data_IF_743345183691
#
_entry.id   IF_743345183691
#
_cell.length_a   1.000
_cell.length_b   1.000
_cell.length_c   1.000
_cell.angle_alpha   90.00
_cell.angle_beta   90.00
_cell.angle_gamma   90.00
#
_symmetry.space_group_name_H-M   'P 1'
#
loop_
_entity.id
_entity.type
_entity.pdbx_description
1 polymer ?
#
# COMPACT_ATOMS: atom_id res chain seq x y z
N UNK A 1 8.14 -56.88 7.88
CA UNK A 1 9.66 -56.17 8.57
C UNK A 1 9.94 -55.22 7.21
N UNK A 2 9.76 -54.03 7.08
CA UNK A 2 10.37 -52.83 6.61
C UNK A 2 9.94 -51.55 7.00
N UNK A 3 11.32 -50.73 7.19
CA UNK A 3 11.36 -50.07 8.35
C UNK A 3 11.09 -48.57 6.98
N UNK A 4 10.07 -47.28 7.26
CA UNK A 4 9.81 -46.39 6.89
C UNK A 4 10.45 -45.41 7.45
N UNK A 5 11.57 -44.76 6.61
CA UNK A 5 12.23 -43.45 7.05
C UNK A 5 11.63 -42.59 7.63
N UNK A 6 11.36 -41.79 8.69
CA UNK A 6 11.44 -40.58 8.90
C UNK A 6 12.01 -39.62 8.49
N UNK A 7 11.35 -38.53 7.22
CA UNK A 7 12.27 -37.22 7.00
C UNK A 7 12.35 -36.12 7.95
N UNK A 8 13.27 -36.66 9.21
CA UNK A 8 13.67 -35.30 9.90
C UNK A 8 14.17 -34.02 9.21
N UNK A 9 12.73 -33.46 8.84
CA UNK A 9 12.73 -31.88 8.00
C UNK A 9 13.01 -30.68 9.13
N UNK A 10 13.97 -30.56 9.56
CA UNK A 10 13.95 -29.22 10.43
C UNK A 10 14.19 -27.83 9.83
N UNK A 11 12.52 -27.40 10.53
CA UNK A 11 12.39 -26.35 10.48
C UNK A 11 13.14 -24.89 11.05
N UNK A 12 13.92 -24.50 10.99
CA UNK A 12 14.87 -23.66 11.27
C UNK A 12 14.02 -22.25 11.39
N UNK A 13 13.44 -22.38 12.93
CA UNK A 13 12.28 -20.92 13.05
C UNK A 13 12.81 -19.40 12.26
N UNK A 14 12.31 -18.55 11.48
CA UNK A 14 12.24 -17.68 11.14
C UNK A 14 12.96 -16.64 11.91
N UNK A 15 12.45 -16.65 13.04
CA UNK A 15 12.73 -15.89 14.34
C UNK A 15 14.37 -15.94 14.41
N UNK A 16 15.17 -16.89 13.90
CA UNK A 16 16.42 -16.49 14.74
C UNK A 16 17.16 -15.65 13.43
N UNK A 17 16.65 -15.79 12.26
CA UNK A 17 17.34 -14.93 11.17
C UNK A 17 17.02 -13.40 10.90
N UNK A 18 15.77 -12.68 11.78
CA UNK A 18 15.92 -11.61 11.68
C UNK A 18 16.63 -10.89 12.45
N UNK A 19 17.00 -11.72 14.38
CA UNK A 19 17.70 -11.52 14.97
C UNK A 19 18.78 -11.25 14.47
N UNK A 20 19.42 -11.54 13.36
CA UNK A 20 20.94 -11.14 12.83
C UNK A 20 20.91 -10.03 11.94
N UNK A 21 19.78 -9.12 11.63
CA UNK A 21 19.90 -7.82 11.08
C UNK A 21 19.77 -6.83 12.03
N UNK A 22 20.59 -5.80 11.96
CA UNK A 22 20.14 -4.76 13.44
C UNK A 22 18.64 -3.82 12.45
N UNK A 23 17.65 -3.57 13.77
CA UNK A 23 17.12 -2.65 13.47
C UNK A 23 17.49 -1.29 13.68
N UNK A 24 17.72 -0.95 12.12
CA UNK A 24 18.16 0.65 11.71
C UNK A 24 17.20 1.37 10.99
N UNK A 25 16.86 2.79 10.85
CA UNK A 25 15.69 3.23 10.33
C UNK A 25 16.76 3.73 9.27
N UNK A 26 16.61 4.16 8.37
CA UNK A 26 16.80 4.27 7.01
C UNK A 26 16.03 4.86 5.79
N UNK A 27 15.55 5.71 5.93
CA UNK A 27 14.04 5.67 4.76
C UNK A 27 14.37 5.93 3.40
N UNK A 28 15.57 6.31 3.15
CA UNK A 28 16.37 6.54 1.97
C UNK A 28 17.10 5.39 1.42
N UNK A 29 17.01 4.05 2.18
CA UNK A 29 18.03 3.05 1.80
C UNK A 29 18.05 2.94 0.72
N UNK A 30 19.09 2.68 -0.24
CA UNK A 30 19.11 2.26 -2.05
C UNK A 30 19.70 0.85 -1.70
N UNK A 31 20.84 0.95 -0.55
CA UNK A 31 21.34 -0.23 -0.58
C UNK A 31 20.73 -1.81 0.32
N UNK A 32 20.69 -2.86 -0.17
CA UNK A 32 20.36 -3.79 0.02
C UNK A 32 20.27 -4.31 1.52
N UNK A 33 21.39 -3.93 2.03
CA UNK A 33 21.89 -4.62 3.24
C UNK A 33 20.98 -3.32 4.66
N UNK A 34 20.60 -1.86 3.84
CA UNK A 34 19.94 -1.01 4.69
C UNK A 34 19.04 -1.10 4.56
N UNK A 35 18.23 -1.36 3.31
CA UNK A 35 16.56 -1.70 3.12
C UNK A 35 15.87 -2.56 3.92
N UNK A 36 17.44 -4.23 4.18
CA UNK A 36 16.95 -4.84 5.18
C UNK A 36 17.15 -4.39 6.48
N UNK A 37 17.68 -3.21 7.11
CA UNK A 37 17.95 -3.09 8.60
C UNK A 37 16.36 -2.00 8.36
N UNK A 38 15.80 -0.94 7.46
CA UNK A 38 14.95 -0.43 7.68
C UNK A 38 13.63 -1.39 7.82
N UNK A 39 13.74 -2.28 6.76
CA UNK A 39 12.49 -3.40 6.90
C UNK A 39 12.30 -3.62 8.51
N UNK A 40 13.56 -4.42 8.98
CA UNK A 40 13.77 -5.09 10.25
C UNK A 40 13.15 -3.20 12.10
N UNK A 41 13.14 -2.42 11.20
CA UNK A 41 13.35 -1.46 11.62
C UNK A 41 11.84 -1.06 12.28
N UNK A 42 10.88 -1.26 10.94
CA UNK A 42 9.16 -1.04 10.76
C UNK A 42 8.76 -2.17 11.74
N UNK A 43 9.13 -3.46 11.17
CA UNK A 43 8.51 -4.47 12.16
C UNK A 43 8.80 -4.81 13.45
N UNK A 44 9.87 -3.94 13.94
CA UNK A 44 10.13 -3.79 15.20
C UNK A 44 9.44 -2.71 16.13
N UNK A 45 9.30 -1.12 15.45
CA UNK A 45 9.08 -0.02 16.00
C UNK A 45 7.80 0.39 15.17
N UNK A 46 7.38 0.20 14.59
CA UNK A 46 6.06 0.18 13.42
C UNK A 46 4.71 -1.22 13.92
N UNK A 47 5.13 -2.26 14.71
CA UNK A 47 4.54 -3.26 14.84
C UNK A 47 2.53 -3.10 14.82
N UNK A 48 2.63 -3.75 14.01
CA UNK A 48 1.03 -4.15 14.28
C UNK A 48 0.69 -5.65 14.74
N UNK A 49 1.83 -6.32 14.67
CA UNK A 49 1.22 -7.88 15.82
C UNK A 49 2.27 -8.05 16.78
N UNK A 50 2.07 -9.48 17.19
CA UNK A 50 2.89 -9.91 18.33
C UNK A 50 4.27 -10.17 17.72
N UNK A 51 5.58 -9.73 18.39
CA UNK A 51 7.23 -9.67 18.46
C UNK A 51 7.61 -10.91 17.95
N UNK A 52 6.77 -12.31 18.11
CA UNK A 52 7.76 -13.47 18.30
C UNK A 52 8.07 -14.19 16.70
N UNK A 53 7.29 -13.87 15.89
CA UNK A 53 7.17 -14.41 14.41
C UNK A 53 6.87 -12.94 13.23
N UNK A 54 7.94 -13.25 12.15
CA UNK A 54 8.30 -12.49 11.29
C UNK A 54 7.52 -13.22 10.02
N UNK A 55 6.39 -13.78 9.70
CA UNK A 55 5.85 -14.39 8.79
C UNK A 55 5.79 -13.49 7.31
N UNK A 56 4.87 -14.32 6.28
CA UNK A 56 5.05 -13.43 4.85
C UNK A 56 4.15 -12.38 5.34
N UNK A 57 2.85 -12.52 6.17
CA UNK A 57 2.11 -11.10 6.34
C UNK A 57 2.99 -9.97 6.75
N UNK A 58 3.63 -10.16 8.10
CA UNK A 58 4.51 -8.96 8.77
C UNK A 58 5.49 -8.75 8.23
N UNK A 59 6.36 -8.97 7.26
CA UNK A 59 7.36 -8.63 6.43
C UNK A 59 6.52 -7.74 5.19
N UNK A 60 5.48 -8.34 4.98
CA UNK A 60 4.68 -7.77 3.58
C UNK A 60 4.24 -5.56 3.91
N UNK A 61 3.72 -5.78 5.79
CA UNK A 61 3.55 -4.58 6.09
C UNK A 61 4.74 -3.87 6.32
N UNK A 62 5.80 -4.65 6.74
CA UNK A 62 7.42 -3.98 7.14
C UNK A 62 7.85 -3.12 5.87
N UNK A 63 7.55 -4.48 4.73
CA UNK A 63 8.50 -4.10 3.27
C UNK A 63 7.29 -2.71 2.68
N UNK A 64 6.22 -3.00 2.84
CA UNK A 64 5.33 -1.49 2.81
C UNK A 64 5.89 -0.28 3.16
N UNK A 65 5.91 -0.39 4.29
CA UNK A 65 6.25 0.95 5.19
C UNK A 65 7.35 1.31 4.99
N UNK A 66 8.41 0.49 4.55
CA UNK A 66 9.82 0.45 4.26
C UNK A 66 9.96 1.98 2.90
N UNK A 67 9.07 1.21 1.70
CA UNK A 67 8.86 1.81 0.29
C UNK A 67 8.00 2.94 0.70
N UNK A 68 7.36 3.04 1.20
CA UNK A 68 6.57 4.49 2.12
C UNK A 68 6.94 5.29 2.44
N UNK A 69 8.32 5.42 3.13
CA UNK A 69 8.97 6.28 3.65
C UNK A 69 9.52 6.73 2.63
N UNK A 70 10.21 6.18 1.61
CA UNK A 70 10.31 7.19 0.16
C UNK A 70 9.59 7.93 -0.78
N UNK A 71 8.36 7.31 -0.17
CA UNK A 71 7.31 8.05 -1.38
C UNK A 71 6.68 9.29 -0.66
N UNK A 72 7.03 9.57 0.93
CA UNK A 72 6.90 10.38 1.47
C UNK A 72 7.77 11.37 1.05
N UNK A 73 8.78 11.16 1.15
CA UNK A 73 9.47 12.38 1.17
C UNK A 73 9.30 12.64 -0.48
N UNK A 74 9.57 12.29 -1.91
CA UNK A 74 9.06 12.36 -2.57
C UNK A 74 7.41 13.23 -3.00
N UNK A 75 6.76 12.88 -2.83
CA UNK A 75 5.10 13.46 -2.10
C UNK A 75 5.13 14.74 -1.58
N UNK A 76 5.76 15.10 -0.39
CA UNK A 76 5.95 16.21 0.53
C UNK A 76 6.72 17.52 -0.98
N UNK A 77 7.83 16.68 -1.16
CA UNK A 77 9.06 17.13 -2.29
C UNK A 77 7.90 18.16 -3.57
N UNK A 78 7.06 17.30 -4.21
CA UNK A 78 6.29 17.76 -5.03
C UNK A 78 5.40 18.43 -4.63
N UNK A 79 4.69 18.46 -3.42
CA UNK A 79 3.51 19.46 -2.86
C UNK A 79 4.09 20.37 -2.61
N UNK A 80 5.35 20.49 -1.98
CA UNK A 80 5.90 21.85 -2.03
C UNK A 80 6.77 22.47 -2.78
N UNK A 81 6.50 22.07 -3.89
CA UNK A 81 6.80 22.63 -5.37
C UNK A 81 5.53 23.25 -5.89
N UNK A 82 4.80 22.19 -5.89
CA UNK A 82 3.47 22.80 -6.92
C UNK A 82 3.08 23.60 -6.11
N UNK A 83 2.80 23.98 -4.59
CA UNK A 83 2.60 25.02 -3.85
C UNK A 83 3.54 26.30 -4.66
N UNK A 84 4.81 26.43 -4.47
CA UNK A 84 5.74 27.22 -4.53
C UNK A 84 5.85 28.11 -6.08
N UNK A 85 5.54 26.95 -7.25
CA UNK A 85 5.56 27.58 -8.59
C UNK A 85 4.15 27.58 -9.36
N UNK A 86 3.00 27.28 -8.45
CA UNK A 86 1.46 27.53 -8.74
C UNK A 86 1.25 27.80 -10.08
N UNK A 87 1.59 26.63 -10.80
CA UNK A 87 0.68 25.93 -11.95
C UNK A 87 -0.54 25.80 -11.98
N UNK A 88 -1.09 25.60 -13.33
CA UNK A 88 -2.41 25.42 -13.10
C UNK A 88 -2.45 23.30 -13.27
N UNK A 89 -3.25 23.50 -12.00
CA UNK A 89 -3.48 22.20 -11.67
C UNK A 89 -4.60 21.92 -12.27
N UNK A 90 -4.97 20.19 -12.86
CA UNK A 90 -6.05 19.20 -12.87
C UNK A 90 -6.45 18.41 -12.10
N UNK A 91 -7.43 18.44 -11.73
CA UNK A 91 -8.44 17.62 -10.29
C UNK A 91 -9.27 16.79 -11.43
N UNK A 92 -8.65 15.17 -11.48
CA UNK A 92 -9.49 13.88 -12.16
C UNK A 92 -10.63 14.27 -10.66
N UNK A 93 -12.08 14.07 -11.16
CA UNK A 93 -12.64 13.33 -10.35
C UNK A 93 -13.38 11.96 -10.60
N UNK A 94 -13.32 11.19 -9.89
CA UNK A 94 -13.84 9.43 -10.55
C UNK A 94 -14.70 8.93 -9.45
N UNK A 95 -15.50 8.62 -9.53
CA UNK A 95 -16.56 7.74 -8.20
C UNK A 95 -15.75 6.36 -8.05
N UNK A 96 -14.52 5.84 -9.40
CA UNK A 96 -13.79 4.66 -9.08
C UNK A 96 -12.50 4.64 -9.84
N UNK A 97 -11.45 4.11 -8.68
CA UNK A 97 -10.23 4.19 -8.96
C UNK A 97 -9.74 2.67 -8.72
N UNK A 98 -9.66 1.62 -10.14
CA UNK A 98 -8.83 0.32 -9.81
C UNK A 98 -7.38 0.24 -9.36
N UNK A 99 -6.92 0.74 -8.53
CA UNK A 99 -5.37 0.53 -8.28
C UNK A 99 -4.78 -0.61 -8.26
N UNK A 100 -5.29 -1.44 -7.44
CA UNK A 100 -4.99 -2.78 -7.70
C UNK A 100 -3.63 -3.00 -6.48
N UNK A 101 -2.58 -3.97 -6.45
CA UNK A 101 -1.96 -4.08 -5.45
C UNK A 101 -0.37 -3.02 -5.76
N UNK A 102 -0.29 -2.12 -4.85
CA UNK A 102 0.66 -1.08 -5.14
C UNK A 102 2.01 -1.52 -4.94
N UNK A 103 2.76 -2.43 -3.84
CA UNK A 103 3.99 -3.00 -3.69
C UNK A 103 4.84 -2.87 -4.87
N UNK A 104 4.77 -3.81 -6.33
CA UNK A 104 5.37 -3.91 -7.06
C UNK A 104 5.53 -2.54 -8.10
N UNK A 105 4.10 -2.18 -8.15
CA UNK A 105 4.71 -0.49 -9.12
C UNK A 105 4.99 0.27 -8.20
N UNK A 106 5.20 0.45 -7.04
CA UNK A 106 5.80 1.41 -6.49
C UNK A 106 7.29 1.12 -6.32
N UNK A 107 7.54 -0.33 -6.15
CA UNK A 107 9.42 -0.65 -5.74
C UNK A 107 10.29 -0.65 -7.73
N UNK A 108 8.95 -0.81 -8.44
CA UNK A 108 9.17 -0.74 -9.84
C UNK A 108 9.54 0.95 -10.39
N UNK A 109 8.59 1.62 -10.08
CA UNK A 109 8.90 3.04 -10.24
C UNK A 109 9.95 3.70 -9.60
N UNK A 110 10.58 3.22 -8.79
CA UNK A 110 11.71 3.89 -7.93
C UNK A 110 12.80 2.96 -8.52
N UNK A 111 12.59 2.01 -9.15
CA UNK A 111 13.89 1.42 -9.39
C UNK A 111 14.82 0.95 -8.65
N UNK A 112 13.72 0.13 -7.42
CA UNK A 112 14.73 -0.52 -6.37
C UNK A 112 14.21 -1.83 -6.02
N UNK A 113 14.04 -2.55 -7.26
CA UNK A 113 13.59 -3.92 -7.84
C UNK A 113 14.55 -4.60 -7.01
N UNK A 114 15.57 -4.91 -7.61
CA UNK A 114 16.70 -5.84 -7.58
C UNK A 114 17.04 -5.72 -5.93
N UNK A 115 17.41 -4.11 -5.51
CA UNK A 115 17.75 -3.80 -3.79
C UNK A 115 16.59 -4.48 -2.93
N UNK A 116 15.44 -4.35 -2.85
CA UNK A 116 14.54 -4.57 -2.47
C UNK A 116 13.95 -6.64 -2.15
N UNK A 117 14.64 -6.95 -3.45
CA UNK A 117 14.24 -8.53 -3.24
C UNK A 117 15.80 -9.47 -2.52
N UNK A 118 17.15 -8.68 -2.50
CA UNK A 118 17.98 -8.87 -1.86
C UNK A 118 17.86 -8.15 -0.93
N UNK A 119 17.54 -7.54 0.03
CA UNK A 119 16.99 -7.36 1.08
C UNK A 119 15.94 -8.72 1.70
N UNK A 120 14.82 -8.73 0.75
CA UNK A 120 14.17 -9.96 1.77
C UNK A 120 14.27 -11.21 1.94
N UNK A 121 15.15 -11.17 0.63
CA UNK A 121 15.89 -12.71 0.58
C UNK A 121 17.05 -12.27 2.08
N UNK A 122 17.96 -11.63 2.45
CA UNK A 122 18.58 -11.74 3.46
C UNK A 122 17.84 -11.42 4.81
N UNK A 123 16.61 -11.70 4.43
CA UNK A 123 15.60 -11.54 5.95
C UNK A 123 14.37 -13.47 5.90
N UNK A 124 14.95 -13.63 5.16
CA UNK A 124 14.40 -15.30 4.46
C UNK A 124 13.24 -15.37 3.97
N UNK A 125 12.80 -14.33 3.35
CA UNK A 125 11.66 -13.88 2.37
C UNK A 125 11.69 -13.91 1.14
N UNK A 126 11.15 -14.00 0.22
CA UNK A 126 10.93 -13.93 -1.22
C UNK A 126 10.24 -13.06 -1.73
N UNK A 127 10.08 -11.68 -2.81
CA UNK A 127 9.91 -10.89 -2.54
C UNK A 127 8.46 -11.46 -3.18
N UNK A 128 8.59 -12.36 -4.36
CA UNK A 128 7.06 -12.32 -4.95
C UNK A 128 5.86 -13.17 -3.84
N UNK A 129 6.24 -14.19 -2.62
CA UNK A 129 5.81 -14.29 -1.63
C UNK A 129 5.10 -13.09 -1.14
N UNK A 130 6.06 -12.22 -0.53
CA UNK A 130 5.77 -10.50 -0.09
C UNK A 130 4.33 -10.03 -0.60
N UNK A 131 4.43 -10.09 -2.05
CA UNK A 131 3.79 -9.40 -3.07
C UNK A 131 2.45 -9.97 -3.16
N UNK A 132 2.17 -11.42 -2.82
CA UNK A 132 0.91 -12.17 -3.01
C UNK A 132 0.72 -12.17 -1.42
N UNK A 133 0.84 -11.41 -0.47
CA UNK A 133 0.08 -11.18 1.05
C UNK A 133 -0.54 -9.96 0.61
N UNK A 134 -0.39 -9.12 -0.12
CA UNK A 134 -1.53 -7.57 -0.76
C UNK A 134 -2.57 -7.89 -1.00
N UNK A 135 -3.38 -6.96 -0.36
CA UNK A 135 -5.13 -7.10 -0.76
C UNK A 135 -4.90 -6.08 -1.80
N UNK A 136 -6.03 -6.23 -2.80
CA UNK A 136 -6.10 -5.71 -3.74
C UNK A 136 -6.73 -4.09 -3.22
N UNK A 137 -6.53 -2.95 -3.88
CA UNK A 137 -7.60 -1.79 -3.09
C UNK A 137 -9.21 -1.52 -3.16
N UNK A 138 -9.93 -2.34 -2.58
CA UNK A 138 -11.04 -1.84 -3.59
C UNK A 138 -11.99 -0.71 -3.48
N UNK A 139 -11.40 -0.06 -4.25
CA UNK A 139 -11.75 1.34 -4.75
C UNK A 139 -12.61 1.24 -6.30
N UNK A 140 -12.74 0.68 -6.97
CA UNK A 140 -13.78 0.51 -8.12
C UNK A 140 -13.40 -0.71 -8.44
N UNK A 141 -14.34 -1.35 -9.79
CA UNK A 141 -15.04 -2.29 -10.14
C UNK A 141 -14.71 -3.06 -11.63
N UNK A 142 -14.35 -1.40 -12.39
CA UNK A 142 -14.65 -1.66 -13.75
C UNK A 142 -13.81 -1.11 -15.12
N UNK A 143 -13.48 -1.00 -15.64
CA UNK A 143 -12.52 -0.60 -17.14
C UNK A 143 -12.42 0.75 -16.60
N UNK A 144 -13.70 1.61 -16.34
CA UNK A 144 -14.01 3.00 -15.75
C UNK A 144 -12.40 3.43 -14.70
N UNK A 145 -12.57 2.46 -13.78
CA UNK A 145 -11.52 2.58 -12.62
C UNK A 145 -10.34 2.57 -12.47
N UNK A 146 -10.15 1.42 -14.11
CA UNK A 146 -8.87 1.27 -14.26
C UNK A 146 -7.92 2.48 -15.38
N UNK A 147 -8.87 2.83 -16.12
CA UNK A 147 -8.59 3.97 -16.79
C UNK A 147 -8.57 5.37 -15.91
N UNK A 148 -8.88 5.59 -14.80
CA UNK A 148 -8.21 6.86 -13.83
C UNK A 148 -7.08 6.45 -13.39
N UNK A 149 -7.14 4.94 -12.44
CA UNK A 149 -5.90 4.60 -12.12
C UNK A 149 -4.23 4.77 -13.31
N UNK A 150 -4.72 4.23 -14.54
CA UNK A 150 -3.33 4.45 -15.27
C UNK A 150 -3.43 5.82 -15.78
N UNK A 151 -4.53 6.86 -15.52
CA UNK A 151 -4.58 8.60 -16.05
C UNK A 151 -3.23 8.97 -14.78
N UNK A 152 -3.47 8.25 -13.39
CA UNK A 152 -2.56 8.59 -12.42
C UNK A 152 -1.67 8.85 -12.51
N UNK A 153 -0.94 7.00 -12.40
CA UNK A 153 0.64 6.58 -13.31
C UNK A 153 0.93 7.78 -14.26
N UNK A 154 0.28 7.93 -15.65
CA UNK A 154 0.65 8.66 -16.42
C UNK A 154 1.23 10.17 -16.10
N UNK A 155 0.01 10.86 -15.11
CA UNK A 155 0.90 11.84 -14.62
C UNK A 155 1.37 12.36 -14.41
N UNK A 156 1.85 11.08 -13.57
CA UNK A 156 2.72 11.00 -12.73
C UNK A 156 4.60 11.39 -13.03
N UNK A 157 4.02 10.08 -13.94
CA UNK A 157 5.70 10.12 -15.47
C UNK A 157 5.96 11.10 -15.85
N UNK A 158 4.74 11.86 -16.43
CA UNK A 158 4.80 12.65 -17.50
C UNK A 158 5.48 14.31 -16.67
N UNK A 159 5.17 14.16 -15.32
CA UNK A 159 5.33 15.46 -14.25
C UNK A 159 4.50 16.21 -14.68
N UNK A 160 3.04 15.95 -14.37
CA UNK A 160 1.68 16.83 -14.59
C UNK A 160 1.71 17.05 -13.30
N UNK A 161 1.05 18.27 -12.86
CA UNK A 161 0.17 18.66 -12.11
C UNK A 161 -0.97 18.49 -11.50
N UNK A 162 -1.44 17.20 -11.39
CA UNK A 162 -2.61 16.79 -11.37
C UNK A 162 -2.74 15.60 -10.47
N UNK A 163 -4.34 16.07 -10.04
CA UNK A 163 -4.72 14.66 -8.73
C UNK A 163 -6.16 14.17 -9.12
N UNK A 164 -6.28 12.98 -8.54
CA UNK A 164 -7.12 12.27 -8.02
C UNK A 164 -7.85 12.31 -7.13
N UNK A 165 -9.42 12.55 -7.51
CA UNK A 165 -10.14 12.57 -6.01
C UNK A 165 -11.20 11.65 -6.40
N UNK A 166 -11.69 10.41 -5.34
CA UNK A 166 -12.53 9.65 -4.93
C UNK A 166 -13.43 9.27 -3.43
N UNK A 167 -13.83 8.69 -3.56
CA UNK A 167 -14.45 8.12 -2.30
C UNK A 167 -13.59 6.75 -1.62
N UNK A 168 -13.03 6.75 -0.34
CA UNK A 168 -12.85 5.24 -0.22
C UNK A 168 -13.51 4.34 0.54
N UNK A 169 -14.00 3.56 -0.38
CA UNK A 169 -14.89 2.38 0.02
C UNK A 169 -14.33 1.53 1.07
N UNK A 170 -14.91 0.99 1.45
CA UNK A 170 -14.68 -0.09 3.07
C UNK A 170 -14.51 -1.16 2.16
N UNK A 171 -15.64 -1.61 1.22
CA UNK A 171 -16.00 -2.67 0.94
C UNK A 171 -16.13 -3.26 -0.45
N UNK A 172 -16.03 -2.23 -1.17
CA UNK A 172 -15.51 -2.58 -2.70
C UNK A 172 -17.21 -2.55 -3.13
N UNK A 173 -16.93 -3.08 -4.45
CA UNK A 173 -18.54 -4.11 -5.01
C UNK A 173 -18.74 -5.30 -4.47
N UNK A 174 -17.77 -6.47 -4.34
CA UNK A 174 -18.01 -7.67 -3.78
C UNK A 174 -17.11 -8.45 -4.19
N UNK A 175 -16.25 -9.46 -3.31
CA UNK A 175 -15.51 -10.68 -3.57
C UNK A 175 -16.39 -11.53 -3.67
N UNK A 176 -16.00 -11.64 -5.02
CA UNK A 176 -16.76 -12.87 -5.84
C UNK A 176 -16.54 -14.44 -5.07
N UNK A 177 -17.20 -15.48 -4.82
CA UNK A 177 -16.78 -16.57 -4.55
C UNK A 177 -17.25 -18.16 -5.93
N UNK A 178 -17.09 -18.60 -6.26
CA UNK A 178 -18.30 -20.07 -6.79
C UNK A 178 -18.63 -21.14 -6.19
N UNK A 179 -19.87 -21.02 -5.78
CA UNK A 179 -20.64 -22.22 -4.85
C UNK A 179 -21.05 -22.87 -6.00
N UNK A 180 -21.70 -24.38 -5.57
CA UNK A 180 -22.45 -25.18 -6.18
C UNK A 180 -23.27 -24.19 -6.68
N UNK A 181 -24.41 -23.71 -6.22
CA UNK A 181 -25.33 -22.98 -6.91
C UNK A 181 -25.27 -22.00 -7.63
N UNK A 182 -23.90 -21.32 -8.10
CA UNK A 182 -23.37 -20.28 -9.03
C UNK A 182 -22.57 -19.55 -8.07
N UNK A 183 -22.79 -17.84 -8.57
CA UNK A 183 -22.06 -16.51 -7.84
C UNK A 183 -22.60 -16.83 -6.31
N UNK A 184 -21.54 -16.41 -5.28
CA UNK A 184 -21.67 -15.99 -4.01
C UNK A 184 -20.74 -14.65 -3.66
N UNK A 185 -21.58 -13.62 -3.57
CA UNK A 185 -21.42 -12.40 -2.89
C UNK A 185 -20.99 -11.91 -1.72
N UNK A 186 -19.57 -11.86 -1.55
CA UNK A 186 -19.33 -11.57 0.03
C UNK A 186 -18.74 -10.15 -0.16
N UNK A 187 -18.74 -9.29 1.25
CA UNK A 187 -17.64 -8.13 1.24
C UNK A 187 -16.10 -8.32 0.92
N UNK A 188 -15.76 -6.96 0.45
CA UNK A 188 -14.49 -6.80 0.31
C UNK A 188 -13.23 -6.69 2.00
N UNK A 189 -12.31 -7.45 2.25
CA UNK A 189 -11.83 -7.13 3.82
C UNK A 189 -10.51 -6.74 3.54
N UNK A 190 -10.29 -5.88 2.44
CA UNK A 190 -8.82 -5.25 1.88
C UNK A 190 -8.35 -4.22 3.64
N UNK A 191 -9.50 -3.80 4.42
CA UNK A 191 -9.28 -3.08 5.32
C UNK A 191 -9.30 -3.14 6.58
N UNK A 192 -9.89 -4.19 6.83
CA UNK A 192 -10.31 -4.88 8.09
C UNK A 192 -9.04 -5.03 9.16
N UNK A 193 -7.86 -5.21 8.66
CA UNK A 193 -6.37 -4.42 9.28
C UNK A 193 -6.44 -3.54 8.96
N UNK A 194 -5.53 -2.97 8.51
CA UNK A 194 -5.28 -1.50 7.74
C UNK A 194 -4.27 -1.68 6.16
N UNK A 195 -4.39 -0.23 5.70
CA UNK A 195 -3.36 0.10 4.62
C UNK A 195 -2.38 0.17 4.83
N UNK A 196 -1.16 0.17 4.71
CA UNK A 196 0.18 0.90 4.83
C UNK A 196 -0.12 1.78 3.99
N UNK A 197 -0.27 2.03 2.36
CA UNK A 197 -0.21 3.32 1.63
C UNK A 197 -0.80 4.82 1.91
N UNK A 198 -1.83 4.87 2.61
CA UNK A 198 -2.74 5.66 2.74
C UNK A 198 -2.05 6.56 4.18
N UNK A 199 -2.05 8.15 3.79
CA UNK A 199 -1.56 8.78 4.61
C UNK A 199 -2.98 9.75 5.26
N UNK A 200 -3.57 9.86 6.18
CA UNK A 200 -4.24 10.32 6.66
C UNK A 200 -4.37 11.61 7.02
N UNK A 201 -5.02 12.71 6.78
CA UNK A 201 -5.04 13.86 7.03
C UNK A 201 -5.94 14.28 7.98
N UNK A 202 -5.66 14.47 8.76
CA UNK A 202 -6.56 14.97 10.10
C UNK A 202 -7.03 16.60 10.27
N UNK A 203 -6.25 17.27 9.80
CA UNK A 203 -6.58 18.88 9.67
C UNK A 203 -6.93 19.33 8.18
N UNK A 204 -7.20 18.34 7.03
CA UNK A 204 -7.95 18.75 5.95
C UNK A 204 -9.32 17.76 5.93
N UNK A 205 -10.20 18.71 6.70
CA UNK A 205 -11.38 18.43 6.77
C UNK A 205 -12.66 19.13 6.28
N UNK A 206 -13.49 19.06 5.49
CA UNK A 206 -15.11 19.92 4.99
C UNK A 206 -16.17 19.31 5.34
N UNK A 207 -16.58 20.50 5.66
CA UNK A 207 -17.82 20.37 6.03
C UNK A 207 -19.65 19.77 4.42
N UNK A 208 -19.84 18.35 4.51
CA UNK A 208 -20.51 18.32 3.51
C UNK A 208 -22.23 18.34 3.75
N UNK A 209 -23.13 18.75 3.30
CA UNK A 209 -24.41 19.39 3.69
C UNK A 209 -25.42 18.46 3.18
N UNK A 210 -26.32 17.48 3.78
CA UNK A 210 -27.41 17.24 2.84
C UNK A 210 -28.77 17.33 3.78
N UNK A 211 -29.64 17.33 2.75
CA UNK A 211 -31.02 18.14 2.95
C UNK A 211 -30.89 19.69 3.38
N UNK A 212 -32.05 19.65 3.79
CA UNK A 212 -31.83 21.80 4.08
C UNK A 212 -33.07 22.17 3.58
N UNK A 213 -33.05 23.46 3.37
CA UNK A 213 -33.83 24.24 2.55
C UNK A 213 -32.39 25.53 1.77
N UNK A 214 -33.44 26.22 0.94
CA UNK A 214 -32.63 27.91 0.70
C UNK A 214 -33.27 28.47 1.50
N UNK A 215 -32.43 29.21 2.02
CA UNK A 215 -32.61 30.75 2.60
C UNK A 215 -31.90 32.05 1.90
N UNK A 216 -33.26 32.98 1.67
CA UNK A 216 -32.33 33.95 0.25
C UNK A 216 -32.90 35.23 1.92
N UNK A 217 -31.39 35.64 1.69
CA UNK A 217 -31.13 37.24 2.57
C UNK A 217 -31.75 38.16 2.23
N UNK A 218 -32.14 39.13 3.01
CA UNK A 218 -32.48 40.55 2.40
C UNK A 218 -32.00 41.25 1.56
N UNK A 219 -30.57 40.57 1.03
CA UNK A 219 -29.56 41.71 -0.06
C UNK A 219 -29.27 40.96 -1.15
N UNK A 220 -30.23 39.73 -1.06
CA UNK A 220 -30.74 39.09 -2.18
C UNK A 220 -29.42 37.68 -2.48
N UNK A 221 -28.67 36.96 -1.39
CA UNK A 221 -27.97 36.15 -1.37
C UNK A 221 -28.46 34.84 -0.86
#
# INVERSE_FOLDING_TARGET
>A
MAPTAKSNGKTITDSAISSKIPATANPLAEEPSQIASNINYHAKFGPHFSPFKFEPEQAYYATADSVRDRLIQQWNETYLHFHKENPKQTYYLSMEYLQGRALTNAIGNLNVQCAYADALNKLGHQLEEITEQEKDAALGNGGLGRLASCFLDSMATLNLPAWGYGLRYRYGLFKQRIAEDGQEETAEDWLEKFSPWEVVRHDVVYPVRFFGRVHVNPDGS
#
